data_IF_167786320056
#
_entry.id   IF_167786320056
#
_cell.length_a   1.000
_cell.length_b   1.000
_cell.length_c   1.000
_cell.angle_alpha   90.00
_cell.angle_beta   90.00
_cell.angle_gamma   90.00
#
_symmetry.space_group_name_H-M   'P 1'
#
loop_
_entity.id
_entity.type
_entity.pdbx_description
1 polymer ?
#
# COMPACT_ATOMS: atom_id res chain seq x y z
N UNK A 1 29.23 -8.27 -43.96
CA UNK A 1 30.69 -7.92 -43.12
C UNK A 1 29.96 -8.43 -41.53
N UNK A 2 29.82 -9.83 -40.87
CA UNK A 2 30.76 -10.58 -40.81
C UNK A 2 32.24 -9.62 -40.19
N UNK A 3 32.15 -10.14 -38.13
CA UNK A 3 32.78 -10.79 -37.37
C UNK A 3 32.27 -10.80 -36.27
N UNK A 4 31.71 -11.32 -35.44
CA UNK A 4 32.25 -12.37 -34.61
C UNK A 4 33.51 -12.44 -33.88
N UNK A 5 33.23 -13.34 -32.71
CA UNK A 5 34.08 -14.30 -31.54
C UNK A 5 34.59 -12.99 -30.16
N UNK A 6 34.83 -13.29 -29.12
CA UNK A 6 34.73 -14.55 -28.00
C UNK A 6 34.40 -13.65 -26.76
N UNK A 7 33.17 -14.37 -25.78
CA UNK A 7 33.35 -15.60 -24.82
C UNK A 7 34.52 -15.20 -23.63
N UNK A 8 34.37 -15.47 -22.55
CA UNK A 8 33.64 -15.97 -21.24
C UNK A 8 33.56 -15.48 -19.95
N UNK A 9 32.84 -15.28 -18.99
CA UNK A 9 32.68 -16.74 -18.13
C UNK A 9 31.69 -15.84 -17.38
N UNK A 10 30.12 -16.54 -16.66
CA UNK A 10 29.95 -17.07 -15.87
C UNK A 10 30.10 -16.44 -14.03
N UNK A 11 29.22 -16.61 -13.14
CA UNK A 11 28.23 -17.53 -12.53
C UNK A 11 27.60 -16.75 -11.98
N UNK A 12 26.13 -16.91 -11.39
CA UNK A 12 25.51 -17.31 -10.28
C UNK A 12 25.39 -16.37 -9.08
N UNK A 13 24.10 -15.56 -8.38
CA UNK A 13 23.35 -16.52 -7.68
C UNK A 13 21.87 -15.56 -7.59
N UNK A 14 20.92 -16.92 -7.94
CA UNK A 14 19.43 -16.54 -7.65
C UNK A 14 19.06 -17.63 -6.98
N UNK A 15 17.88 -17.66 -6.42
CA UNK A 15 16.87 -18.43 -5.49
C UNK A 15 17.22 -19.45 -4.44
N UNK A 16 16.93 -18.70 -2.85
CA UNK A 16 16.41 -19.06 -2.01
C UNK A 16 15.10 -19.45 -1.97
N UNK A 17 14.62 -20.85 -2.34
CA UNK A 17 13.42 -20.88 -1.91
C UNK A 17 13.26 -22.32 -2.33
N UNK A 18 13.72 -22.91 -2.00
CA UNK A 18 13.80 -24.66 -2.17
C UNK A 18 14.33 -25.84 -1.33
N UNK A 19 13.43 -25.82 0.25
CA UNK A 19 13.86 -26.52 0.86
C UNK A 19 12.97 -27.69 1.02
N UNK A 20 12.05 -27.30 0.16
CA UNK A 20 10.98 -28.76 0.26
C UNK A 20 11.63 -30.12 -1.20
N UNK A 21 12.35 -29.58 -1.55
CA UNK A 21 12.94 -30.33 -2.88
C UNK A 21 13.83 -31.28 -2.48
N UNK A 22 14.56 -31.03 -1.15
CA UNK A 22 15.23 -32.00 -1.15
C UNK A 22 15.24 -33.47 -0.71
N UNK A 23 14.17 -33.31 -0.14
CA UNK A 23 13.63 -35.09 0.21
C UNK A 23 12.89 -36.08 -0.63
N UNK A 24 12.73 -35.45 -1.57
CA UNK A 24 12.39 -35.82 -3.10
C UNK A 24 13.40 -37.14 -3.97
N UNK A 25 15.00 -35.91 -3.62
CA UNK A 25 15.52 -37.32 -4.10
C UNK A 25 16.21 -38.60 -3.40
N UNK A 26 15.62 -39.07 -2.73
CA UNK A 26 16.14 -40.38 -2.29
C UNK A 26 14.72 -41.70 -2.78
N UNK A 27 14.76 -41.72 -3.94
CA UNK A 27 14.08 -43.14 -4.42
C UNK A 27 14.90 -44.40 -3.55
N UNK A 28 14.79 -44.93 -2.78
CA UNK A 28 15.39 -46.35 -2.93
C UNK A 28 15.42 -47.01 -4.09
N UNK A 29 16.51 -47.33 -4.56
CA UNK A 29 17.07 -48.19 -5.71
C UNK A 29 15.90 -49.55 -5.43
N UNK A 30 15.24 -49.16 -6.86
CA UNK A 30 14.17 -50.27 -7.67
C UNK A 30 15.56 -51.69 -7.68
N UNK A 31 15.63 -52.33 -6.51
CA UNK A 31 16.61 -53.38 -6.22
C UNK A 31 16.96 -53.71 -5.04
N UNK A 32 16.58 -52.95 -3.57
CA UNK A 32 16.98 -53.47 -2.09
C UNK A 32 16.06 -54.52 -2.13
N UNK A 33 16.83 -56.24 -2.14
CA UNK A 33 15.64 -56.96 -1.52
C UNK A 33 15.23 -57.01 -1.01
N UNK A 34 13.75 -57.13 -0.89
CA UNK A 34 12.54 -57.42 0.08
C UNK A 34 13.24 -58.23 1.20
N UNK A 35 13.70 -57.68 2.10
CA UNK A 35 13.74 -58.74 2.98
C UNK A 35 12.27 -59.95 2.99
N UNK A 36 12.38 -60.70 2.74
CA UNK A 36 11.63 -61.69 2.47
C UNK A 36 10.60 -61.84 3.93
N UNK A 37 9.38 -61.18 3.45
CA UNK A 37 8.44 -60.86 5.19
C UNK A 37 7.22 -62.18 4.60
N UNK A 38 7.06 -62.99 4.86
CA UNK A 38 5.78 -63.55 5.18
C UNK A 38 4.57 -62.92 5.26
N UNK A 39 4.78 -62.22 5.78
CA UNK A 39 3.42 -60.98 6.42
C UNK A 39 2.91 -60.13 5.31
N UNK A 40 2.10 -60.89 4.67
CA UNK A 40 0.88 -60.46 4.04
C UNK A 40 0.84 -58.86 4.01
N UNK A 41 0.08 -58.56 5.59
CA UNK A 41 0.01 -57.20 5.92
C UNK A 41 1.21 -56.53 5.41
N UNK A 42 2.44 -56.85 5.93
CA UNK A 42 3.18 -55.92 5.68
C UNK A 42 3.23 -55.55 4.31
N UNK A 43 3.28 -56.33 3.59
CA UNK A 43 4.02 -55.99 2.16
C UNK A 43 2.48 -55.39 1.43
N UNK A 44 1.36 -55.56 1.80
CA UNK A 44 0.27 -55.25 1.38
C UNK A 44 0.19 -53.74 1.82
N UNK A 45 0.75 -53.54 3.09
CA UNK A 45 0.38 -51.95 3.73
C UNK A 45 1.33 -50.97 3.14
N UNK A 46 2.76 -51.65 3.14
CA UNK A 46 3.71 -51.13 2.70
C UNK A 46 3.79 -50.90 1.00
N UNK A 47 2.97 -51.38 0.12
CA UNK A 47 2.41 -51.36 -1.33
C UNK A 47 1.72 -50.25 -1.10
N UNK A 48 0.29 -50.32 -0.71
CA UNK A 48 -0.78 -48.81 -0.39
C UNK A 48 0.54 -47.44 -0.33
N UNK A 49 0.91 -47.68 0.47
CA UNK A 49 1.67 -46.73 0.66
C UNK A 49 2.07 -45.95 -0.16
N UNK A 50 3.44 -47.44 -1.26
CA UNK A 50 4.23 -46.87 -2.10
C UNK A 50 3.34 -46.25 -3.75
N UNK A 51 2.11 -46.92 -3.71
CA UNK A 51 0.90 -46.83 -4.88
C UNK A 51 0.29 -45.27 -4.71
N UNK A 52 0.44 -44.75 -3.44
CA UNK A 52 -0.35 -43.74 -3.35
C UNK A 52 0.25 -42.69 -2.61
N UNK A 53 1.54 -42.79 -2.97
CA UNK A 53 2.16 -41.87 -1.99
C UNK A 53 2.35 -40.39 -2.80
N UNK A 54 2.47 -40.52 -4.11
CA UNK A 54 2.52 -38.91 -4.97
C UNK A 54 0.76 -38.62 -5.55
N UNK A 55 -0.30 -40.00 -5.93
CA UNK A 55 -1.31 -39.37 -6.31
C UNK A 55 -2.28 -39.24 -5.71
N UNK A 56 -2.34 -39.73 -4.31
CA UNK A 56 -3.13 -39.83 -3.04
C UNK A 56 -2.57 -40.10 -1.70
N UNK A 57 -1.48 -39.06 -1.06
CA UNK A 57 -0.79 -38.32 -0.09
C UNK A 57 -1.69 -38.68 0.90
N UNK A 58 -2.70 -38.76 1.04
CA UNK A 58 -3.37 -38.88 2.33
C UNK A 58 -4.08 -40.59 2.44
N UNK A 59 -4.05 -41.20 1.56
CA UNK A 59 -3.89 -42.40 1.38
C UNK A 59 -2.65 -43.37 2.11
N UNK A 60 -1.33 -42.41 0.93
CA UNK A 60 -0.25 -43.17 1.63
C UNK A 60 0.01 -42.75 3.54
N UNK A 61 -0.36 -41.88 3.68
CA UNK A 61 -0.53 -41.33 4.83
C UNK A 61 -1.92 -42.46 5.76
N UNK A 62 -2.46 -42.70 5.72
CA UNK A 62 -2.96 -44.15 6.00
C UNK A 62 -2.17 -45.21 5.97
N UNK A 63 -1.57 -45.44 5.03
CA UNK A 63 -1.34 -46.44 5.17
C UNK A 63 0.07 -47.01 5.94
N UNK A 64 0.90 -45.85 5.79
CA UNK A 64 1.98 -45.61 6.46
C UNK A 64 1.73 -45.30 8.17
N UNK A 65 0.37 -44.86 8.97
CA UNK A 65 0.08 -45.21 9.98
C UNK A 65 -0.14 -46.67 10.70
N UNK A 66 -0.80 -46.92 9.48
CA UNK A 66 -1.65 -48.71 9.69
C UNK A 66 -0.06 -49.45 10.10
N UNK A 67 0.82 -49.30 9.22
CA UNK A 67 2.18 -50.21 9.31
C UNK A 67 2.84 -49.74 10.46
N UNK A 68 2.72 -48.44 10.45
CA UNK A 68 3.68 -48.37 12.00
C UNK A 68 3.09 -48.59 13.24
N UNK A 69 1.41 -48.35 13.05
CA UNK A 69 0.94 -49.02 14.27
C UNK A 69 1.23 -50.73 14.49
N UNK A 70 1.38 -51.59 13.78
CA UNK A 70 1.46 -52.76 13.80
C UNK A 70 3.01 -53.33 13.93
N UNK A 71 3.95 -52.66 12.89
CA UNK A 71 5.39 -52.87 12.83
C UNK A 71 6.38 -52.00 13.56
N UNK A 72 5.81 -50.70 13.59
CA UNK A 72 6.71 -49.51 14.09
C UNK A 72 7.80 -49.48 15.49
N UNK A 73 7.57 -50.73 16.25
CA UNK A 73 9.05 -51.21 17.39
C UNK A 73 10.12 -51.62 16.55
N UNK A 74 9.71 -52.46 15.17
CA UNK A 74 10.75 -53.11 14.35
C UNK A 74 11.83 -51.69 13.65
N UNK A 75 12.76 -52.24 13.65
CA UNK A 75 14.22 -51.49 13.43
C UNK A 75 14.74 -51.63 11.80
N UNK A 76 13.85 -51.65 11.08
CA UNK A 76 14.05 -52.11 9.72
C UNK A 76 14.14 -50.83 8.82
N UNK A 77 14.36 -50.74 7.47
CA UNK A 77 14.97 -49.74 6.46
C UNK A 77 13.37 -49.16 6.41
N UNK A 78 12.04 -49.89 6.60
CA UNK A 78 10.91 -49.10 6.26
C UNK A 78 9.89 -48.95 7.28
N UNK A 79 10.56 -49.33 8.29
CA UNK A 79 10.12 -48.61 9.41
C UNK A 79 10.43 -46.72 10.04
N UNK A 80 11.74 -46.66 9.38
CA UNK A 80 12.63 -45.43 9.55
C UNK A 80 12.25 -44.87 8.33
N UNK A 81 12.43 -45.41 7.19
CA UNK A 81 11.75 -44.56 6.02
C UNK A 81 10.08 -43.86 6.19
N UNK A 82 9.20 -44.83 6.83
CA UNK A 82 7.79 -44.38 7.06
C UNK A 82 7.71 -43.61 8.41
N UNK A 83 8.85 -43.22 9.30
CA UNK A 83 9.04 -42.72 10.21
C UNK A 83 9.20 -40.96 9.51
N UNK A 84 9.90 -41.03 8.93
CA UNK A 84 10.26 -39.97 8.43
C UNK A 84 9.23 -39.05 7.61
N UNK A 85 9.16 -40.14 6.21
CA UNK A 85 8.22 -39.64 5.75
C UNK A 85 6.70 -39.13 6.15
N UNK A 86 5.80 -39.93 6.94
CA UNK A 86 4.73 -39.41 8.61
C UNK A 86 5.19 -38.00 9.02
N UNK A 87 6.27 -37.71 9.51
CA UNK A 87 6.60 -36.25 9.94
C UNK A 87 6.83 -35.77 8.90
N UNK A 88 7.30 -35.54 7.57
CA UNK A 88 7.22 -34.50 6.77
C UNK A 88 5.96 -34.03 5.85
N UNK A 89 5.09 -35.42 5.74
CA UNK A 89 3.56 -35.19 5.17
C UNK A 89 2.64 -34.48 6.28
N UNK A 90 2.90 -34.73 7.73
CA UNK A 90 2.36 -33.67 9.10
C UNK A 90 2.71 -32.38 9.49
N UNK A 91 4.65 -32.59 8.85
CA UNK A 91 4.52 -30.82 8.80
C UNK A 91 4.23 -30.05 7.46
N UNK A 92 4.21 -30.92 6.14
CA UNK A 92 3.88 -29.88 5.02
C UNK A 92 2.13 -29.83 5.19
N UNK A 93 1.60 -30.37 5.49
CA UNK A 93 -0.01 -30.71 6.46
C UNK A 93 -0.24 -29.64 7.62
N UNK A 94 0.51 -29.34 8.12
CA UNK A 94 0.45 -27.79 8.98
C UNK A 94 0.97 -26.88 8.59
N UNK A 95 1.82 -26.84 7.23
CA UNK A 95 2.10 -25.88 6.53
C UNK A 95 1.20 -25.18 6.24
N UNK A 96 0.28 -25.89 5.11
CA UNK A 96 -0.66 -25.38 3.96
C UNK A 96 -1.96 -25.08 5.00
N UNK A 97 -2.24 -25.65 5.96
CA UNK A 97 -2.99 -25.23 7.19
C UNK A 97 -3.16 -24.20 7.12
N UNK A 98 -1.60 -23.83 7.83
CA UNK A 98 -0.99 -21.80 8.14
C UNK A 98 -1.44 -21.12 7.13
N UNK A 99 -1.03 -21.52 5.90
CA UNK A 99 -1.24 -20.42 4.61
C UNK A 99 -2.43 -20.61 4.16
N UNK A 100 -3.15 -21.57 4.07
CA UNK A 100 -4.92 -21.29 3.80
C UNK A 100 -5.65 -20.40 5.07
N UNK A 101 -5.24 -20.46 6.09
CA UNK A 101 -5.65 -19.21 7.08
C UNK A 101 -5.10 -18.02 7.42
N UNK A 102 -3.68 -18.07 7.16
CA UNK A 102 -3.26 -16.50 6.68
C UNK A 102 -4.32 -15.70 5.34
N UNK A 103 -3.77 -16.83 4.31
CA UNK A 103 -4.99 -16.06 3.02
C UNK A 103 -6.39 -16.01 3.50
N UNK A 104 -7.15 -16.26 4.47
CA UNK A 104 -8.22 -16.30 4.58
C UNK A 104 -8.35 -14.50 5.45
N UNK A 105 -7.67 -14.65 6.36
CA UNK A 105 -7.50 -13.53 7.39
C UNK A 105 -7.17 -12.55 6.48
N UNK A 106 -5.94 -12.28 5.42
CA UNK A 106 -6.19 -11.44 4.43
C UNK A 106 -7.30 -11.09 3.30
N UNK A 107 -7.83 -12.20 2.79
CA UNK A 107 -9.40 -11.62 2.16
C UNK A 107 -10.46 -10.83 3.53
N UNK A 108 -10.51 -11.45 4.57
CA UNK A 108 -11.18 -11.10 5.63
C UNK A 108 -11.00 -9.28 5.74
N UNK A 109 -9.57 -9.18 5.64
CA UNK A 109 -9.38 -7.89 6.25
C UNK A 109 -9.78 -7.19 4.73
N UNK A 110 -9.13 -7.25 3.89
CA UNK A 110 -9.59 -6.88 2.11
C UNK A 110 -11.36 -6.64 2.41
N UNK A 111 -11.91 -7.35 2.42
CA UNK A 111 -13.54 -7.79 2.78
C UNK A 111 -14.13 -6.34 3.43
N UNK A 112 -13.42 -6.45 4.79
CA UNK A 112 -13.70 -5.65 5.49
C UNK A 112 -13.54 -3.96 4.85
N UNK A 113 -12.74 -3.67 4.42
CA UNK A 113 -12.53 -2.22 3.98
C UNK A 113 -13.10 -2.02 3.30
N UNK A 114 -13.61 -3.02 1.96
CA UNK A 114 -14.54 -2.57 1.03
C UNK A 114 -16.17 -2.93 0.88
N UNK A 115 -16.41 -3.43 2.51
CA UNK A 115 -17.65 -2.93 3.21
C UNK A 115 -17.96 -2.04 3.72
N UNK A 116 -16.51 -1.02 3.94
CA UNK A 116 -16.49 -0.23 4.79
C UNK A 116 -16.41 -0.42 6.45
N UNK A 117 -16.74 -1.47 6.93
CA UNK A 117 -15.70 -2.33 7.99
C UNK A 117 -14.73 -1.46 8.88
N UNK A 118 -14.10 -0.67 8.58
CA UNK A 118 -13.18 -0.45 9.36
C UNK A 118 -12.44 -1.06 10.79
N UNK A 119 -13.49 -0.77 11.61
CA UNK A 119 -12.75 -1.21 13.08
C UNK A 119 -12.43 -2.36 12.54
N UNK A 120 -13.23 -3.54 11.94
CA UNK A 120 -12.59 -4.66 11.82
C UNK A 120 -11.38 -5.05 10.88
N UNK A 121 -11.46 -4.04 9.84
CA UNK A 121 -10.29 -3.99 9.14
C UNK A 121 -8.89 -3.71 10.19
N UNK A 122 -9.03 -2.67 10.75
CA UNK A 122 -7.64 -2.17 11.85
C UNK A 122 -7.34 -2.77 12.63
N UNK A 123 -8.16 -3.66 12.91
CA UNK A 123 -8.27 -4.79 14.05
C UNK A 123 -7.40 -6.24 13.51
N UNK A 124 -7.63 -6.43 12.49
CA UNK A 124 -7.21 -7.62 11.34
C UNK A 124 -5.89 -6.81 11.63
N UNK A 125 -5.58 -6.06 11.19
CA UNK A 125 -4.06 -5.83 10.48
C UNK A 125 -3.56 -5.93 11.03
N UNK A 126 -3.46 -5.81 12.82
CA UNK A 126 -2.32 -6.33 13.32
C UNK A 126 -2.14 -7.91 13.05
N UNK A 127 -2.64 -8.99 13.02
CA UNK A 127 -2.51 -10.06 13.11
C UNK A 127 -1.92 -10.59 11.63
N UNK A 128 -2.46 -10.29 10.45
CA UNK A 128 -2.16 -9.84 9.14
C UNK A 128 -0.70 -10.01 8.88
N UNK A 129 -0.33 -8.55 9.28
CA UNK A 129 1.18 -7.69 9.85
C UNK A 129 2.29 -8.74 10.77
N UNK A 130 1.57 -8.83 11.69
CA UNK A 130 2.58 -10.13 12.16
C UNK A 130 3.04 -11.26 11.23
N UNK A 131 1.90 -11.74 10.13
CA UNK A 131 2.47 -12.80 9.65
C UNK A 131 3.49 -12.31 8.32
N UNK A 132 3.34 -11.30 7.71
CA UNK A 132 3.85 -10.29 6.61
C UNK A 132 3.93 -9.12 7.24
N UNK A 133 4.72 -8.71 7.66
CA UNK A 133 5.08 -6.85 7.92
C UNK A 133 4.92 -6.12 6.60
N UNK A 134 5.66 -6.70 5.57
CA UNK A 134 5.72 -6.10 4.51
C UNK A 134 4.70 -6.41 3.38
N UNK A 135 3.75 -7.12 3.67
CA UNK A 135 2.68 -7.50 2.96
C UNK A 135 1.60 -5.82 2.09
N UNK A 136 2.30 -5.45 0.99
CA UNK A 136 2.22 -4.55 0.37
C UNK A 136 0.57 -4.58 -0.11
N UNK A 137 -0.04 -5.31 -0.17
CA UNK A 137 -1.32 -5.72 -1.14
C UNK A 137 -2.39 -5.47 0.15
N UNK A 138 -1.89 -5.27 0.94
CA UNK A 138 -2.75 -4.95 2.42
C UNK A 138 -2.29 -3.55 3.52
N UNK A 139 -1.23 -3.36 3.26
CA UNK A 139 -0.68 -1.93 3.45
C UNK A 139 -1.15 -0.92 2.71
N UNK A 140 -1.12 -0.92 1.18
CA UNK A 140 -1.73 -0.35 0.03
C UNK A 140 -3.33 0.17 0.56
N UNK A 141 -4.03 -0.38 0.77
CA UNK A 141 -5.40 -0.19 1.31
C UNK A 141 -5.66 0.74 2.68
N UNK A 142 -5.26 -0.28 3.50
CA UNK A 142 -5.19 0.27 4.87
C UNK A 142 -4.51 1.35 4.91
N UNK A 143 -3.28 1.96 4.27
CA UNK A 143 -3.67 3.03 4.18
C UNK A 143 -4.34 3.93 4.01
N UNK A 144 -4.70 3.72 2.94
CA UNK A 144 -5.93 4.64 2.09
C UNK A 144 -7.09 4.93 2.46
N UNK A 145 -7.30 3.44 3.46
CA UNK A 145 -8.64 3.01 3.50
C UNK A 145 -8.80 4.56 5.28
N UNK A 146 -8.06 5.33 5.37
CA UNK A 146 -8.64 6.20 7.06
C UNK A 146 -9.29 8.07 5.82
N UNK A 147 -8.89 7.68 4.87
CA UNK A 147 -9.34 9.26 4.14
C UNK A 147 -10.59 8.57 3.35
N UNK A 148 -11.04 7.22 3.32
CA UNK A 148 -12.79 6.70 3.45
C UNK A 148 -13.32 7.47 4.34
N UNK A 149 -12.96 6.63 5.58
CA UNK A 149 -13.42 6.53 6.64
C UNK A 149 -13.98 8.03 7.07
N UNK A 150 -12.65 9.06 6.83
CA UNK A 150 -12.77 10.51 7.36
C UNK A 150 -13.98 10.52 6.29
N UNK A 151 -13.61 10.72 5.58
CA UNK A 151 -15.11 11.13 3.99
C UNK A 151 -15.90 10.98 4.37
N UNK A 152 -15.96 9.62 4.16
CA UNK A 152 -17.74 9.16 4.10
C UNK A 152 -18.08 8.99 5.39
N UNK A 153 -17.32 8.53 6.54
CA UNK A 153 -18.42 7.88 7.58
C UNK A 153 -18.06 8.78 8.50
N UNK A 154 -17.01 10.37 8.27
CA UNK A 154 -16.78 11.04 9.36
C UNK A 154 -16.12 11.01 10.57
N UNK A 155 -15.76 9.75 10.21
CA UNK A 155 -14.73 8.70 11.73
C UNK A 155 -13.06 9.19 10.89
N UNK A 156 -12.47 9.86 11.95
CA UNK A 156 -11.05 10.45 11.49
C UNK A 156 -10.08 9.19 12.53
N UNK A 157 -10.99 8.52 13.21
CA UNK A 157 -10.09 7.38 14.18
C UNK A 157 -9.08 6.76 13.66
N UNK A 158 -8.85 6.38 12.67
CA UNK A 158 -7.90 5.63 11.87
C UNK A 158 -7.11 6.41 11.45
N UNK A 159 -6.78 7.93 11.38
CA UNK A 159 -5.86 8.28 10.63
C UNK A 159 -4.37 7.98 10.79
N UNK A 160 -4.05 7.85 11.88
CA UNK A 160 -2.58 7.82 12.71
C UNK A 160 -2.24 6.30 12.46
N UNK A 161 -3.03 5.44 12.28
CA UNK A 161 -2.84 4.47 12.03
C UNK A 161 -2.59 3.91 10.64
N UNK A 162 -3.73 4.55 9.47
CA UNK A 162 -3.57 4.75 8.26
C UNK A 162 -2.07 5.41 7.91
N UNK A 163 -2.26 6.36 8.16
CA UNK A 163 -0.80 7.25 8.04
C UNK A 163 0.38 6.53 7.94
N UNK A 164 1.00 5.23 9.45
CA UNK A 164 1.68 4.80 9.45
C UNK A 164 1.92 3.57 8.31
N UNK A 165 0.86 2.93 8.14
CA UNK A 165 0.31 2.01 6.61
C UNK A 165 0.84 2.80 5.56
N UNK A 166 0.09 4.17 5.44
CA UNK A 166 0.69 4.76 4.09
C UNK A 166 2.15 4.92 3.83
N UNK A 167 2.98 5.35 5.18
CA UNK A 167 4.35 5.54 4.69
C UNK A 167 4.88 4.03 4.46
N UNK A 168 4.63 3.44 5.29
CA UNK A 168 5.29 1.90 5.03
C UNK A 168 5.40 1.22 3.57
N UNK A 169 4.00 1.15 3.32
CA UNK A 169 3.80 1.20 1.84
C UNK A 169 4.53 1.90 0.54
N UNK A 170 4.37 2.96 0.75
CA UNK A 170 5.36 4.04 -0.76
C UNK A 170 6.61 3.48 -0.06
N UNK A 171 7.19 3.48 1.31
CA UNK A 171 8.91 2.91 1.38
C UNK A 171 8.58 1.78 0.61
N UNK A 172 8.13 0.55 0.43
CA UNK A 172 8.34 -0.45 0.15
C UNK A 172 7.95 -0.81 -1.60
N UNK A 173 6.74 0.43 -1.91
CA UNK A 173 6.66 0.50 -3.03
C UNK A 173 8.11 1.15 -3.97
N UNK A 174 8.55 2.05 -3.16
CA UNK A 174 9.38 3.31 -3.53
C UNK A 174 10.68 2.27 -3.89
N UNK A 175 11.34 0.76 -3.17
CA UNK A 175 12.23 -0.10 -2.83
C UNK A 175 12.20 -0.76 -4.08
N UNK A 176 10.94 -0.78 -4.90
CA UNK A 176 10.66 -2.05 -5.78
C UNK A 176 10.03 -3.06 -5.56
N UNK A 177 9.24 -3.18 -4.13
CA UNK A 177 7.89 -3.98 -3.87
C UNK A 177 6.81 -3.75 -4.65
N UNK A 178 6.08 -5.00 -5.19
CA UNK A 178 5.22 -4.74 -5.71
C UNK A 178 4.05 -5.53 -5.36
N UNK A 179 2.75 -5.46 -5.53
CA UNK A 179 1.86 -6.48 -5.17
C UNK A 179 1.52 -7.36 -6.64
N UNK A 180 1.12 -8.46 -6.74
CA UNK A 180 0.11 -9.31 -7.57
C UNK A 180 -0.68 -8.38 -8.22
N UNK A 181 -1.14 -7.49 -7.60
CA UNK A 181 -2.16 -6.93 -8.89
C UNK A 181 -2.02 -6.02 -8.47
N UNK A 182 -2.39 -4.16 -8.70
CA UNK A 182 -2.54 -2.73 -8.76
C UNK A 182 -3.89 -2.60 -8.23
N UNK A 183 -4.67 -3.10 -8.97
CA UNK A 183 -6.37 -3.07 -8.58
C UNK A 183 -6.73 -2.74 -6.99
N UNK A 184 -7.36 -1.64 -6.73
CA UNK A 184 -8.84 -1.01 -8.13
C UNK A 184 -7.58 0.04 -8.45
N UNK A 185 -6.52 0.30 -8.19
CA UNK A 185 -5.54 1.53 -8.79
C UNK A 185 -5.23 0.85 -9.81
N UNK A 186 -5.12 1.83 -11.14
CA UNK A 186 -4.21 2.03 -12.07
C UNK A 186 -3.14 1.11 -12.54
N UNK A 187 -1.83 1.71 -12.11
CA UNK A 187 -0.58 1.73 -11.87
C UNK A 187 -0.06 2.16 -10.45
N UNK A 188 1.36 1.83 -10.35
CA UNK A 188 2.26 2.25 -9.24
C UNK A 188 2.45 3.48 -8.52
N UNK A 189 1.81 4.28 -10.07
CA UNK A 189 2.12 5.72 -9.62
C UNK A 189 0.28 6.31 -9.06
N UNK A 190 -0.34 5.60 -10.03
CA UNK A 190 -1.52 5.75 -9.11
C UNK A 190 -1.42 5.54 -8.23
N UNK A 191 -1.10 4.51 -7.43
CA UNK A 191 -0.63 4.16 -6.03
C UNK A 191 -0.39 5.21 -5.41
N UNK A 192 1.08 4.97 -5.55
CA UNK A 192 1.89 6.36 -4.67
C UNK A 192 1.33 7.84 -4.65
N UNK A 193 0.28 8.47 -6.11
CA UNK A 193 0.22 9.65 -5.75
C UNK A 193 -1.13 9.65 -4.43
N UNK A 194 -2.15 8.45 -4.77
CA UNK A 194 -3.10 8.76 -3.45
C UNK A 194 -2.43 8.08 -2.29
N UNK A 195 -1.51 7.52 -1.63
CA UNK A 195 -0.52 7.22 -0.59
C UNK A 195 -0.26 8.63 -0.22
N UNK A 196 0.40 9.33 -1.28
CA UNK A 196 0.96 10.86 -0.98
C UNK A 196 -0.54 11.74 -0.44
N UNK A 197 -1.33 11.69 -1.08
CA UNK A 197 -2.71 12.35 -0.75
C UNK A 197 -3.35 11.65 0.07
N UNK A 198 -3.31 10.52 0.85
CA UNK A 198 -3.81 10.43 2.09
C UNK A 198 -2.89 10.71 3.12
N UNK A 199 -1.59 10.80 3.42
CA UNK A 199 -0.46 11.33 3.92
C UNK A 199 -0.93 12.90 4.20
N UNK A 200 -0.88 13.77 3.16
CA UNK A 200 -1.22 15.08 2.98
C UNK A 200 -2.46 15.13 3.72
N UNK A 201 -3.58 14.55 3.83
CA UNK A 201 -5.09 14.53 4.15
C UNK A 201 -4.81 14.05 5.78
N UNK A 202 -4.29 13.40 6.37
CA UNK A 202 -4.01 12.81 7.73
C UNK A 202 -3.09 13.73 8.37
N UNK A 203 -2.33 14.86 7.54
CA UNK A 203 -1.80 15.83 8.04
C UNK A 203 -2.04 16.92 8.37
N UNK A 204 -3.14 16.91 7.34
CA UNK A 204 -3.83 18.87 7.12
C UNK A 204 -4.41 19.08 8.44
N UNK A 205 -4.76 18.74 9.78
CA UNK A 205 -5.15 19.08 11.25
C UNK A 205 -4.15 19.61 11.92
N UNK A 206 -2.97 18.87 11.51
CA UNK A 206 -1.95 18.17 12.87
C UNK A 206 -0.77 18.89 12.65
N UNK A 207 -0.35 19.22 11.65
CA UNK A 207 0.93 19.26 10.49
C UNK A 207 0.65 19.87 8.86
N UNK A 208 -0.10 21.39 9.13
CA UNK A 208 0.03 21.39 7.22
C UNK A 208 0.59 21.25 6.80
N UNK A 209 1.86 21.86 7.08
CA UNK A 209 3.14 22.15 6.70
C UNK A 209 3.76 21.25 5.72
N UNK A 210 3.72 19.86 6.41
CA UNK A 210 3.80 18.72 5.83
C UNK A 210 3.10 17.88 4.94
N UNK A 211 1.33 18.47 4.78
CA UNK A 211 0.25 17.87 4.13
C UNK A 211 0.86 19.22 2.78
N UNK A 212 1.18 19.92 2.60
CA UNK A 212 1.60 20.82 1.40
C UNK A 212 2.85 19.57 0.96
N UNK A 213 4.02 19.28 1.18
CA UNK A 213 4.49 18.36 0.34
C UNK A 213 4.18 17.16 -0.14
N UNK A 214 3.12 16.49 0.54
CA UNK A 214 2.68 15.13 0.27
C UNK A 214 1.41 15.70 -1.21
N UNK A 215 0.71 16.63 -0.82
CA UNK A 215 0.15 16.90 -1.51
C UNK A 215 0.41 17.21 -3.33
N UNK A 216 1.46 18.09 -3.27
CA UNK A 216 2.58 18.47 -4.52
C UNK A 216 3.06 16.93 -5.06
N UNK A 217 3.54 16.15 -3.93
CA UNK A 217 3.83 15.02 -5.11
C UNK A 217 2.51 14.18 -5.51
N UNK A 218 1.73 14.06 -4.73
CA UNK A 218 0.44 13.20 -5.76
C UNK A 218 -0.17 14.23 -6.36
N UNK A 219 -0.09 15.54 -6.43
CA UNK A 219 -0.24 16.19 -7.63
C UNK A 219 0.18 16.29 -9.00
N UNK A 220 1.45 15.52 -8.98
CA UNK A 220 2.79 15.68 -9.77
C UNK A 220 3.01 14.42 -10.55
N UNK A 221 2.42 13.51 -10.07
CA UNK A 221 2.61 12.05 -10.18
C UNK A 221 1.67 11.78 -11.23
N UNK A 222 1.43 10.81 -12.55
CA UNK A 222 0.53 10.64 -13.66
C UNK A 222 -0.63 9.69 -12.78
N UNK A 223 -1.27 10.55 -12.29
CA UNK A 223 -2.43 9.46 -11.89
C UNK A 223 -4.09 10.22 -11.21
N UNK A 224 -4.71 9.78 -11.41
CA UNK A 224 -6.23 10.35 -11.15
C UNK A 224 -5.91 11.33 -9.65
N UNK A 225 -4.87 11.45 -9.08
CA UNK A 225 -4.87 12.78 -7.86
C UNK A 225 -4.73 13.71 -8.72
N UNK A 226 -4.03 13.60 -9.82
CA UNK A 226 -3.32 15.24 -10.72
C UNK A 226 -4.30 15.84 -11.37
N UNK A 227 -5.85 15.04 -11.62
CA UNK A 227 -6.45 15.90 -12.06
C UNK A 227 -7.82 16.05 -11.05
N UNK A 228 -7.55 15.22 -9.73
CA UNK A 228 -8.78 15.51 -8.81
C UNK A 228 -9.00 16.93 -7.92
N UNK A 229 -10.04 17.39 -8.33
CA UNK A 229 -10.38 18.93 -7.53
C UNK A 229 -9.50 18.65 -5.97
N UNK A 230 -9.83 18.01 -5.26
CA UNK A 230 -10.16 17.91 -4.35
C UNK A 230 -8.53 17.62 -3.20
N UNK A 231 -7.52 17.51 -4.71
CA UNK A 231 -6.34 17.38 -3.99
C UNK A 231 -5.84 18.78 -3.66
N UNK A 232 -6.26 20.00 -4.79
CA UNK A 232 -5.87 21.42 -4.60
C UNK A 232 -6.51 21.68 -3.85
N UNK A 233 -8.32 21.78 -3.65
CA UNK A 233 -8.52 22.33 -2.55
C UNK A 233 -7.54 21.86 -0.67
N UNK A 234 -7.44 20.86 -0.96
CA UNK A 234 -7.06 19.98 0.25
C UNK A 234 -5.73 21.00 0.64
N UNK A 235 -4.61 21.07 -0.93
CA UNK A 235 -3.36 21.81 -0.99
C UNK A 235 -3.82 23.76 -0.45
N UNK A 236 -4.46 23.53 -0.98
CA UNK A 236 -4.99 25.40 -0.45
C UNK A 236 -5.20 25.67 1.19
N UNK A 237 -6.12 24.44 1.78
CA UNK A 237 -6.44 24.25 3.18
C UNK A 237 -4.71 24.13 3.56
N UNK A 238 -3.95 23.75 3.52
CA UNK A 238 -2.67 23.49 3.79
C UNK A 238 -2.09 24.40 3.99
N UNK A 239 -1.54 25.29 3.07
CA UNK A 239 -1.00 26.67 2.74
C UNK A 239 -1.80 27.12 3.90
N UNK A 240 -3.39 27.46 3.68
CA UNK A 240 -4.15 28.69 4.73
C UNK A 240 -3.35 28.31 6.26
N UNK A 241 -3.91 27.25 6.05
CA UNK A 241 -3.70 26.91 7.89
C UNK A 241 -2.07 26.58 8.34
N UNK A 242 -1.49 26.49 7.85
CA UNK A 242 0.10 26.03 8.30
C UNK A 242 0.86 27.90 7.81
N UNK A 243 1.40 27.99 6.89
CA UNK A 243 2.44 29.10 6.58
C UNK A 243 1.54 30.46 6.35
N UNK A 244 0.63 30.18 5.42
CA UNK A 244 -0.14 31.64 5.80
C UNK A 244 -0.49 32.20 7.05
N UNK A 245 -1.23 31.57 7.85
CA UNK A 245 -1.55 31.37 9.42
C UNK A 245 -0.38 32.02 9.97
N UNK A 246 0.43 31.73 10.24
CA UNK A 246 1.81 32.04 10.98
C UNK A 246 1.99 32.97 10.03
N UNK A 247 2.80 33.65 8.92
CA UNK A 247 2.82 34.85 8.56
C UNK A 247 2.18 35.99 8.62
N UNK A 248 0.95 35.39 8.65
CA UNK A 248 -0.06 36.36 8.98
C UNK A 248 -0.03 37.24 10.24
N UNK A 249 -0.15 36.18 11.30
CA UNK A 249 0.31 36.32 12.52
C UNK A 249 1.45 37.21 12.89
N UNK A 250 2.50 36.52 12.24
CA UNK A 250 3.65 37.04 12.81
C UNK A 250 3.90 38.69 12.18
N UNK A 251 3.39 39.02 11.08
CA UNK A 251 2.98 40.22 10.37
C UNK A 251 2.46 41.35 11.20
N UNK A 252 1.06 40.84 11.13
CA UNK A 252 0.05 41.46 12.17
C UNK A 252 0.45 41.60 13.68
N UNK A 253 1.35 40.96 14.29
CA UNK A 253 1.79 41.39 15.59
C UNK A 253 3.40 42.31 15.30
N UNK A 254 3.68 42.18 14.06
CA UNK A 254 5.44 43.05 14.19
C UNK A 254 4.74 44.28 13.62
N UNK A 255 4.02 44.70 12.54
CA UNK A 255 3.30 45.83 12.09
C UNK A 255 2.19 46.23 11.84
N UNK A 256 1.27 45.95 12.53
CA UNK A 256 -0.18 45.69 12.45
C UNK A 256 -0.63 47.53 12.70
N UNK A 257 -0.03 47.68 13.96
CA UNK A 257 -0.09 49.35 14.23
C UNK A 257 1.30 50.31 14.23
N UNK A 258 2.19 49.76 13.23
CA UNK A 258 2.92 50.44 13.12
C UNK A 258 3.24 51.39 11.90
N UNK A 259 3.88 52.49 11.12
CA UNK A 259 3.85 53.38 10.30
C UNK A 259 4.99 52.43 9.07
N UNK A 260 4.56 52.20 8.12
CA UNK A 260 5.06 51.52 6.87
C UNK A 260 6.60 51.85 6.71
N UNK A 261 7.33 50.55 7.33
CA UNK A 261 8.55 50.38 6.92
C UNK A 261 9.40 49.49 5.77
N UNK A 262 10.71 49.36 5.12
CA UNK A 262 11.25 48.41 4.32
C UNK A 262 10.92 46.96 4.97
N UNK A 263 11.21 47.20 6.43
CA UNK A 263 10.91 45.50 6.73
C UNK A 263 9.25 45.05 6.68
N UNK A 264 8.22 45.70 6.86
CA UNK A 264 6.98 45.48 6.85
C UNK A 264 6.37 45.24 5.67
N UNK A 265 7.27 46.14 4.68
CA UNK A 265 6.93 45.86 2.91
C UNK A 265 7.59 44.74 2.81
N UNK A 266 8.66 44.20 2.80
CA UNK A 266 9.13 42.77 2.63
C UNK A 266 8.05 41.66 3.25
N UNK A 267 8.11 42.15 4.77
CA UNK A 267 7.49 40.99 5.42
C UNK A 267 5.47 41.04 4.91
N UNK A 268 4.96 42.36 4.29
CA UNK A 268 3.80 41.53 3.90
C UNK A 268 3.74 41.15 2.15
N UNK A 269 4.78 41.18 1.80
CA UNK A 269 5.32 40.47 0.47
C UNK A 269 5.50 38.82 0.84
N UNK A 270 6.03 38.58 1.98
CA UNK A 270 6.04 37.29 2.21
C UNK A 270 4.60 36.63 2.62
N UNK A 271 3.65 37.42 3.15
CA UNK A 271 2.69 37.15 3.17
C UNK A 271 1.62 36.89 1.56
N UNK A 272 1.77 37.98 0.72
CA UNK A 272 1.39 38.02 -0.13
C UNK A 272 1.40 36.63 -1.48
N UNK A 273 2.83 36.33 -1.31
CA UNK A 273 3.37 35.39 -1.88
C UNK A 273 2.67 33.65 -1.09
N UNK A 274 2.57 33.79 0.11
CA UNK A 274 1.70 32.48 0.23
C UNK A 274 0.39 32.77 -0.56
N UNK A 275 -0.17 33.78 0.13
CA UNK A 275 -1.90 34.01 -0.91
C UNK A 275 -1.74 33.62 -1.81
N UNK A 276 -1.01 33.80 -2.63
CA UNK A 276 -0.60 33.69 -3.97
C UNK A 276 -0.71 32.62 -4.61
N UNK A 277 0.16 31.18 -3.57
CA UNK A 277 0.21 29.76 -3.14
C UNK A 277 -1.47 29.31 -3.17
N UNK A 278 -2.58 29.92 -2.45
CA UNK A 278 -3.57 29.27 -1.93
C UNK A 278 -4.42 29.94 -3.11
N UNK A 279 -4.51 30.92 -4.12
CA UNK A 279 -5.13 31.25 -4.65
C UNK A 279 -4.78 30.35 -5.88
N UNK A 280 -3.69 30.09 -6.90
CA UNK A 280 -3.07 29.56 -7.47
C UNK A 280 -4.32 27.79 -7.31
N UNK A 281 -3.76 27.22 -5.93
CA UNK A 281 -4.22 26.33 -5.35
C UNK A 281 -5.86 25.85 -5.45
N UNK A 282 -6.42 27.01 -5.64
CA UNK A 282 -7.96 27.11 -5.63
C UNK A 282 -8.44 27.54 -6.72
N UNK A 283 -7.44 27.89 -7.69
CA UNK A 283 -7.89 28.40 -8.83
C UNK A 283 -7.81 27.20 -9.82
N UNK A 284 -6.64 25.86 -9.44
CA UNK A 284 -6.86 24.66 -9.98
C UNK A 284 -8.12 23.84 -9.19
N UNK A 285 -8.52 24.06 -8.21
CA UNK A 285 -9.45 22.97 -7.90
C UNK A 285 -11.06 23.70 -8.60
N UNK A 286 -11.18 24.71 -8.83
CA UNK A 286 -12.21 25.25 -9.31
C UNK A 286 -12.28 25.00 -11.25
N UNK A 287 -10.79 24.99 -11.42
CA UNK A 287 -10.98 24.60 -13.03
C UNK A 287 -11.49 23.16 -13.25
N UNK A 288 -10.26 22.47 -12.11
CA UNK A 288 -10.28 21.10 -12.13
C UNK A 288 -12.02 20.43 -12.38
N UNK A 289 -12.72 20.76 -11.35
CA UNK A 289 -14.02 20.45 -10.94
C UNK A 289 -15.42 20.63 -12.21
N UNK A 290 -14.60 21.65 -13.36
CA UNK A 290 -15.22 21.56 -14.58
C UNK A 290 -16.69 21.91 -14.17
N UNK A 291 -17.70 20.72 -14.83
CA UNK A 291 -19.26 21.06 -15.25
C UNK A 291 -19.44 19.34 -14.35
N UNK A 292 -18.84 18.61 -14.09
CA UNK A 292 -18.95 17.56 -13.28
C UNK A 292 -20.01 17.98 -12.22
N UNK A 293 -21.34 17.49 -12.15
CA UNK A 293 -22.08 17.72 -11.54
C UNK A 293 -22.28 17.25 -9.80
N UNK A 294 -21.38 15.90 -9.51
CA UNK A 294 -20.60 15.36 -8.20
C UNK A 294 -19.53 17.03 -7.41
N UNK A 295 -19.23 17.89 -8.41
CA UNK A 295 -18.61 18.57 -7.98
C UNK A 295 -19.07 20.36 -7.89
N UNK A 296 -20.50 20.55 -8.24
CA UNK A 296 -20.84 21.43 -8.33
C UNK A 296 -21.01 22.18 -7.17
N UNK A 297 -21.26 21.80 -6.20
CA UNK A 297 -21.29 22.57 -4.75
C UNK A 297 -20.41 22.95 -3.80
N UNK A 298 -19.43 22.34 -4.10
CA UNK A 298 -18.32 22.37 -4.10
C UNK A 298 -17.48 23.17 -4.84
N UNK A 299 -17.39 23.07 -5.99
CA UNK A 299 -16.72 24.42 -6.39
C UNK A 299 -17.35 25.51 -6.46
N UNK A 300 -18.79 25.65 -6.27
CA UNK A 300 -19.56 26.89 -6.04
C UNK A 300 -18.56 27.54 -4.52
N UNK A 301 -18.23 26.30 -3.27
CA UNK A 301 -17.86 27.02 -2.17
C UNK A 301 -16.39 27.65 -2.57
N UNK A 302 -15.61 26.68 -2.96
CA UNK A 302 -14.38 27.01 -3.61
C UNK A 302 -14.46 28.34 -4.54
N UNK A 303 -15.30 28.36 -5.52
CA UNK A 303 -14.92 29.76 -6.21
C UNK A 303 -15.87 30.95 -5.37
N UNK A 304 -16.07 30.90 -4.59
CA UNK A 304 -16.76 31.95 -3.24
C UNK A 304 -15.49 32.19 -2.37
N UNK A 305 -14.47 31.37 -2.35
CA UNK A 305 -13.64 31.61 -1.71
C UNK A 305 -12.33 32.28 -2.06
N UNK A 306 -12.22 31.53 -3.42
CA UNK A 306 -10.59 32.08 -4.82
C UNK A 306 -11.34 34.07 -4.52
N UNK A 307 -12.22 34.00 -5.06
CA UNK A 307 -12.97 35.07 -5.66
C UNK A 307 -12.95 36.13 -4.18
N UNK A 308 -12.82 36.00 -2.96
CA UNK A 308 -13.09 36.91 -1.81
C UNK A 308 -10.92 36.85 -1.73
N UNK A 309 -10.49 35.87 -1.71
CA UNK A 309 -8.60 35.80 -1.78
C UNK A 309 -7.69 36.54 -2.88
N UNK A 310 -8.79 36.60 -4.44
CA UNK A 310 -8.15 37.44 -5.40
C UNK A 310 -8.85 38.83 -5.22
N UNK A 311 -9.91 39.10 -5.00
CA UNK A 311 -9.98 40.64 -4.24
C UNK A 311 -8.94 41.13 -3.74
N UNK A 312 -9.16 40.76 -2.20
CA UNK A 312 -7.96 41.17 -0.84
C UNK A 312 -6.72 41.22 -1.75
N UNK A 313 -6.19 40.33 -2.60
CA UNK A 313 -5.00 40.79 -3.23
C UNK A 313 -4.57 41.69 -4.02
N UNK A 314 -5.79 42.23 -5.15
CA UNK A 314 -6.06 42.96 -6.34
C UNK A 314 -6.85 44.08 -5.87
N UNK A 315 -6.49 44.76 -4.71
CA UNK A 315 -7.36 46.00 -3.81
C UNK A 315 -8.76 46.01 -4.74
N UNK A 316 -9.80 44.99 -3.61
CA UNK A 316 -11.34 44.56 -4.12
C UNK A 316 -11.61 43.97 -6.02
N UNK A 317 -10.87 44.20 -6.51
CA UNK A 317 -11.25 43.66 -7.55
C UNK A 317 -10.86 42.04 -8.19
N UNK A 318 -12.10 41.96 -9.14
CA UNK A 318 -12.16 40.54 -9.59
C UNK A 318 -11.47 40.29 -10.88
N UNK A 319 -11.50 41.59 -11.42
CA UNK A 319 -10.76 41.26 -13.33
C UNK A 319 -9.51 41.00 -12.93
N UNK A 320 -9.48 39.80 -13.69
CA UNK A 320 -8.57 38.87 -13.99
C UNK A 320 -8.66 37.26 -13.47
N UNK A 321 -9.49 37.29 -12.53
CA UNK A 321 -10.30 36.05 -12.25
C UNK A 321 -9.98 34.89 -12.80
N UNK A 322 -11.16 35.07 -13.86
CA UNK A 322 -11.46 34.18 -14.51
C UNK A 322 -10.51 33.82 -15.96
N UNK A 323 -9.67 34.72 -16.04
CA UNK A 323 -8.36 34.26 -17.00
C UNK A 323 -7.40 33.51 -16.11
N UNK A 324 -6.97 33.84 -14.84
CA UNK A 324 -6.50 33.11 -13.81
C UNK A 324 -7.32 31.39 -14.32
N UNK A 325 -7.97 31.31 -14.08
CA UNK A 325 -8.99 30.05 -13.56
C UNK A 325 -8.82 29.13 -14.76
N UNK A 326 -8.45 29.55 -16.36
CA UNK A 326 -8.60 29.39 -17.34
C UNK A 326 -7.35 29.01 -17.67
N UNK A 327 -6.18 29.82 -17.38
CA UNK A 327 -4.71 29.23 -17.87
C UNK A 327 -4.13 28.55 -16.32
N UNK A 328 -4.06 28.47 -15.43
CA UNK A 328 -3.76 28.07 -14.42
C UNK A 328 -3.31 26.37 -14.40
N UNK A 329 -4.14 25.56 -14.74
CA UNK A 329 -3.61 24.21 -15.46
C UNK A 329 -2.44 24.29 -16.52
N UNK A 330 -2.13 25.06 -17.03
CA UNK A 330 -0.71 25.73 -17.90
C UNK A 330 0.37 25.74 -17.13
N UNK A 331 0.31 25.86 -15.58
CA UNK A 331 1.10 26.73 -14.97
C UNK A 331 1.80 25.79 -14.30
N UNK A 332 3.00 25.40 -13.88
CA UNK A 332 4.07 24.52 -13.45
C UNK A 332 3.41 24.85 -11.67
N UNK A 333 3.04 23.75 -11.21
CA UNK A 333 2.33 24.19 -9.39
C UNK A 333 3.83 24.33 -9.08
N UNK A 334 3.16 25.88 -8.11
CA UNK A 334 4.10 26.73 -7.12
C UNK A 334 4.82 25.42 -6.62
N UNK A 335 6.00 25.47 -5.80
CA UNK A 335 7.24 24.67 -5.18
C UNK A 335 6.37 24.77 -3.80
N UNK A 336 6.99 24.25 -2.70
CA UNK A 336 6.99 24.26 -1.26
C UNK A 336 7.64 25.88 -1.06
#
# INVERSE_FOLDING_TARGET
>A
MRHRLALALLCAIAFAFSTAAHLYGQTPKAGSSAQETDDEYKVTTYKRFVENREPNPEVAYRAAKDYMGRYGKENDEYTRYLKQWIAAYEEDERARKAAAEREDREQRLLGAITQKKFADAYALAKQVLNDDSNNVKVLIPLGYSGVIASTESRNEAFNAEAANYAQKAIQLIESGKAPDSWAPFKNKEDVLASLHYALGFYSLKTRPENAITDFIKAAQMDSDRKTAPSTYYYLALAYQNGPYKRVSEDYSKRYGNQAESPESKAALENVNKVLDKIIDAYARAVALAGSDPQHQNAKAQWMARLTELYKFRHGGSDIGLNDLIARVLSQPLPQP
#
